data_IF_533450575084
#
_entry.id   IF_533450575084
#
_cell.length_a   1.000
_cell.length_b   1.000
_cell.length_c   1.000
_cell.angle_alpha   90.00
_cell.angle_beta   90.00
_cell.angle_gamma   90.00
#
_symmetry.space_group_name_H-M   'P 1'
#
loop_
_entity.id
_entity.type
_entity.pdbx_description
1 polymer ?
#
# COMPACT_ATOMS: atom_id res chain seq x y z
N UNK A 1 -11.17 1.58 -7.96
CA UNK A 1 -11.31 0.02 -7.33
C UNK A 1 -12.35 0.03 -5.67
N UNK A 2 -12.89 -0.58 -5.46
CA UNK A 2 -13.70 -0.14 -4.08
C UNK A 2 -13.18 -1.50 -3.57
N UNK A 3 -12.96 -1.85 -1.94
CA UNK A 3 -12.57 -3.18 -1.62
C UNK A 3 -13.37 -3.08 -0.77
N UNK A 4 -14.18 -4.42 -0.70
CA UNK A 4 -14.96 -4.83 0.47
C UNK A 4 -14.50 -5.56 1.29
N UNK A 5 -15.28 -5.23 2.57
CA UNK A 5 -15.00 -5.52 3.83
C UNK A 5 -14.23 -7.46 4.21
N UNK A 6 -14.39 -8.20 3.12
CA UNK A 6 -14.26 -9.90 2.88
C UNK A 6 -12.95 -9.91 2.76
N UNK A 7 -12.74 -8.87 1.74
CA UNK A 7 -11.57 -9.15 1.36
C UNK A 7 -10.14 -9.16 2.03
N UNK A 8 -9.51 -10.51 2.42
CA UNK A 8 -8.62 -10.24 2.96
C UNK A 8 -6.82 -10.47 2.60
N UNK A 9 -6.48 -10.29 1.04
CA UNK A 9 -5.81 -10.37 0.76
C UNK A 9 -6.31 -9.53 -0.53
N UNK A 10 -5.08 -9.41 -0.84
CA UNK A 10 -4.73 -8.47 -2.63
C UNK A 10 -3.83 -9.04 -3.30
N UNK A 11 -3.97 -10.02 -3.96
CA UNK A 11 -2.41 -11.11 -4.43
C UNK A 11 -1.43 -10.13 -4.95
N UNK A 12 -0.47 -10.89 -5.75
CA UNK A 12 0.84 -10.43 -5.85
C UNK A 12 0.00 -10.45 -7.47
N UNK A 13 0.54 -9.44 -7.79
CA UNK A 13 -0.11 -8.48 -9.60
C UNK A 13 -1.28 -8.64 -9.57
N UNK A 14 -1.95 -8.57 -8.61
CA UNK A 14 -3.44 -8.28 -9.03
C UNK A 14 -3.91 -7.17 -9.89
N UNK A 15 -3.60 -6.29 -9.55
CA UNK A 15 -3.96 -4.78 -10.56
C UNK A 15 -2.52 -4.68 -10.88
N UNK A 16 -1.32 -4.97 -11.61
CA UNK A 16 -0.81 -4.89 -12.39
C UNK A 16 -0.58 -4.57 -13.87
N UNK A 17 -0.27 -3.07 -14.01
CA UNK A 17 -0.43 -2.66 -15.63
C UNK A 17 -2.11 -1.84 -15.42
N UNK A 18 -2.66 -2.19 -14.72
CA UNK A 18 -4.22 -1.54 -15.21
C UNK A 18 -4.16 -0.41 -14.87
N UNK A 19 -5.62 0.47 -15.70
CA UNK A 19 -5.94 1.31 -16.20
C UNK A 19 -6.54 2.09 -14.06
N UNK A 20 -6.29 1.64 -12.92
CA UNK A 20 -6.96 1.88 -11.97
C UNK A 20 -6.34 3.98 -11.89
N UNK A 21 -7.09 4.53 -11.65
CA UNK A 21 -6.67 5.72 -10.94
C UNK A 21 -6.92 6.54 -9.28
N UNK A 22 -8.19 4.99 -8.72
CA UNK A 22 -8.11 5.10 -7.69
C UNK A 22 -8.63 3.91 -6.66
N UNK A 23 -8.14 3.75 -5.81
CA UNK A 23 -8.66 2.56 -4.53
C UNK A 23 -9.14 3.00 -3.59
N UNK A 24 -10.17 2.60 -3.10
CA UNK A 24 -10.17 2.73 -2.03
C UNK A 24 -11.21 1.66 -0.64
N UNK A 25 -9.82 1.70 -0.31
CA UNK A 25 -9.78 0.27 1.52
C UNK A 25 -10.42 0.96 2.22
N UNK A 26 -11.56 2.01 2.60
CA UNK A 26 -11.92 2.25 3.73
C UNK A 26 -13.28 1.14 4.30
N UNK A 27 -13.31 0.56 3.66
CA UNK A 27 -14.36 -0.75 4.02
C UNK A 27 -13.72 -2.06 4.46
N UNK A 28 -12.01 -1.69 3.23
CA UNK A 28 -11.45 -3.55 3.64
C UNK A 28 -10.99 -3.73 5.57
N UNK A 29 -11.84 -3.97 6.20
CA UNK A 29 -11.63 -3.91 7.70
C UNK A 29 -10.77 -5.61 7.93
N UNK A 30 -11.37 -6.36 6.70
CA UNK A 30 -10.67 -7.97 6.94
C UNK A 30 -9.32 -7.43 6.06
N UNK A 31 -8.91 -6.67 5.33
CA UNK A 31 -7.64 -6.86 4.57
C UNK A 31 -6.17 -7.10 5.62
N UNK A 32 -5.66 -7.84 5.28
CA UNK A 32 -4.06 -8.64 6.62
C UNK A 32 -3.08 -8.28 5.23
N UNK A 33 -3.66 -8.64 4.38
CA UNK A 33 -1.93 -8.56 3.35
C UNK A 33 -2.48 -7.54 1.73
N UNK A 34 -1.42 -6.93 1.30
CA UNK A 34 -1.09 -6.37 -0.18
C UNK A 34 -0.18 -7.11 -0.44
N UNK A 35 0.06 -7.73 -1.44
CA UNK A 35 0.83 -8.67 -1.92
C UNK A 35 2.18 -7.79 -2.95
N UNK A 36 3.32 -8.87 -3.38
CA UNK A 36 4.59 -8.26 -4.31
C UNK A 36 3.30 -7.61 -5.64
N UNK A 37 4.19 -6.29 -6.16
CA UNK A 37 4.05 -5.60 -7.08
C UNK A 37 1.81 -5.52 -7.25
N UNK A 38 1.21 -5.56 -5.76
CA UNK A 38 -0.48 -5.79 -6.39
C UNK A 38 -0.92 -4.68 -6.99
N UNK A 39 -0.66 -3.73 -7.05
CA UNK A 39 -0.85 -2.22 -7.97
C UNK A 39 0.81 -1.73 -8.67
N UNK A 40 1.34 -2.34 -8.94
CA UNK A 40 2.35 -1.98 -9.46
C UNK A 40 2.29 -1.32 -10.93
N UNK A 41 3.00 0.47 -12.04
CA UNK A 41 2.68 0.78 -12.36
C UNK A 41 1.44 0.82 -12.99
N UNK A 42 0.60 1.46 -12.09
CA UNK A 42 -0.98 1.73 -12.17
C UNK A 42 -0.88 3.35 -12.13
N UNK A 43 -1.89 4.12 -12.69
CA UNK A 43 -2.33 5.08 -12.75
C UNK A 43 -3.14 5.75 -11.56
N UNK A 44 -2.96 4.82 -9.88
CA UNK A 44 -3.09 5.27 -8.66
C UNK A 44 -2.73 6.08 -8.30
N UNK A 45 -3.82 7.43 -8.07
CA UNK A 45 -3.57 8.86 -7.60
C UNK A 45 -4.37 8.86 -6.25
N UNK A 46 -4.23 10.44 -5.86
CA UNK A 46 -4.51 10.86 -4.52
C UNK A 46 -3.50 10.39 -3.03
N UNK A 47 -4.33 10.50 -1.77
CA UNK A 47 -4.11 9.91 -0.58
C UNK A 47 -4.65 8.78 -0.75
N UNK A 48 -3.70 7.56 -0.36
CA UNK A 48 -3.59 6.27 0.08
C UNK A 48 -3.49 6.15 1.68
N UNK A 49 -5.23 5.50 2.61
CA UNK A 49 -4.78 5.49 3.87
C UNK A 49 -4.90 3.32 4.16
N UNK A 50 -3.84 3.18 4.58
CA UNK A 50 -3.99 1.46 4.37
C UNK A 50 -4.94 1.26 5.84
N UNK A 51 -5.57 0.07 5.77
CA UNK A 51 -6.58 -0.03 6.81
C UNK A 51 -5.42 -0.70 7.84
N UNK A 52 -6.05 -0.60 9.34
CA UNK A 52 -5.99 -1.03 10.35
C UNK A 52 -5.18 -2.21 11.06
N UNK A 53 -5.50 -3.49 9.90
CA UNK A 53 -5.02 -4.64 10.21
C UNK A 53 -4.02 -5.06 9.23
N UNK A 54 -4.02 -4.37 8.29
CA UNK A 54 -2.66 -4.87 6.98
C UNK A 54 -1.11 -4.68 8.01
N UNK A 55 -0.55 -5.90 7.90
CA UNK A 55 0.60 -6.20 8.46
C UNK A 55 1.56 -6.43 7.33
N UNK A 56 1.38 -6.58 5.85
CA UNK A 56 2.35 -6.42 5.07
C UNK A 56 2.11 -6.05 3.95
N UNK A 57 2.99 -5.13 3.21
CA UNK A 57 2.90 -4.87 2.28
C UNK A 57 4.10 -4.98 1.19
N UNK A 58 4.00 -5.90 0.67
CA UNK A 58 4.78 -6.58 -0.42
C UNK A 58 5.68 -5.62 -1.51
N UNK A 59 6.89 -6.27 -1.63
CA UNK A 59 8.14 -5.82 -2.44
C UNK A 59 6.90 -4.91 -4.18
N UNK A 60 7.62 -3.79 -4.08
CA UNK A 60 6.53 -3.28 -5.44
C UNK A 60 5.64 -2.39 -5.53
N UNK A 61 4.89 -3.23 -4.32
CA UNK A 61 3.48 -3.46 -3.95
C UNK A 61 2.68 -2.15 -4.70
N UNK A 62 2.63 -0.69 -4.05
CA UNK A 62 2.45 0.30 -4.92
C UNK A 62 3.73 1.13 -5.71
N UNK A 63 4.60 0.51 -6.77
CA UNK A 63 5.47 1.48 -7.06
C UNK A 63 4.89 1.51 -8.13
N UNK A 64 5.69 2.57 -8.80
CA UNK A 64 5.22 3.38 -10.40
C UNK A 64 4.15 3.81 -10.09
N UNK A 65 3.26 4.78 -8.98
CA UNK A 65 2.31 5.09 -8.70
C UNK A 65 1.84 6.51 -8.88
N UNK A 66 1.28 7.05 -8.40
CA UNK A 66 0.81 8.43 -8.97
C UNK A 66 0.28 9.27 -7.84
N UNK A 67 0.02 8.44 -6.27
CA UNK A 67 0.34 8.42 -4.89
C UNK A 67 0.77 9.91 -4.52
N UNK A 68 0.34 10.93 -3.91
CA UNK A 68 0.28 11.74 -3.40
C UNK A 68 0.32 12.22 -2.30
N UNK A 69 0.51 13.28 -1.50
CA UNK A 69 0.07 13.36 -0.31
C UNK A 69 1.14 12.80 0.73
N UNK A 70 0.19 12.59 1.63
CA UNK A 70 0.58 11.99 3.19
C UNK A 70 0.37 10.18 3.25
N UNK A 71 1.53 9.84 3.21
CA UNK A 71 1.31 8.08 3.10
C UNK A 71 0.73 7.69 4.89
N UNK A 72 0.04 7.33 5.43
CA UNK A 72 -0.61 6.65 6.93
C UNK A 72 -0.69 5.04 6.63
N UNK A 73 -0.23 4.40 7.70
CA UNK A 73 -0.08 3.18 7.71
C UNK A 73 -0.62 2.59 9.15
N UNK A 74 -1.40 1.97 9.29
CA UNK A 74 -2.26 1.08 10.50
C UNK A 74 -1.43 0.65 12.00
N UNK A 75 -1.41 0.19 12.50
CA UNK A 75 -0.85 0.04 13.64
C UNK A 75 -0.49 -1.17 13.91
N UNK A 76 -1.37 -2.10 12.81
CA UNK A 76 -0.64 -3.71 12.79
C UNK A 76 0.71 -3.74 11.93
N UNK A 77 0.41 -2.72 10.90
CA UNK A 77 1.87 -3.36 9.70
C UNK A 77 2.93 -3.82 10.60
N UNK A 78 3.27 -4.44 9.76
CA UNK A 78 5.07 -5.32 10.39
C UNK A 78 5.87 -5.01 9.77
N UNK A 79 5.73 -5.33 8.21
CA UNK A 79 6.77 -5.33 7.08
C UNK A 79 6.49 -4.28 5.87
N UNK A 80 7.18 -3.19 5.44
CA UNK A 80 6.97 -2.59 4.21
C UNK A 80 7.71 -3.27 3.32
N UNK A 81 7.87 -4.04 2.23
CA UNK A 81 8.66 -4.85 1.12
C UNK A 81 9.15 -3.08 0.62
N UNK A 82 10.94 -3.94 -0.18
CA UNK A 82 11.70 -3.66 -0.92
C UNK A 82 10.58 -2.62 -2.28
N UNK A 83 11.11 -1.34 -2.37
CA UNK A 83 10.14 -0.52 -3.41
C UNK A 83 9.02 -0.40 -3.30
N UNK A 84 8.01 -0.82 -2.10
CA UNK A 84 6.85 -0.71 -2.15
C UNK A 84 6.01 0.73 -2.46
N UNK A 85 6.92 1.59 -2.05
CA UNK A 85 5.98 3.00 -2.77
C UNK A 85 7.49 3.74 -3.34
N UNK A 86 8.20 3.08 -4.40
CA UNK A 86 9.31 3.43 -5.48
C UNK A 86 8.33 4.20 -6.28
N UNK A 87 9.01 5.46 -6.21
CA UNK A 87 8.51 6.05 -7.67
C UNK A 87 7.20 6.79 -7.54
N UNK A 88 7.12 6.61 -6.53
CA UNK A 88 5.23 7.88 -5.96
C UNK A 88 5.91 9.74 -5.77
N UNK A 89 4.41 10.30 -5.75
CA UNK A 89 4.76 11.09 -5.66
C UNK A 89 4.54 11.79 -4.19
N UNK A 90 4.61 10.88 -2.91
CA UNK A 90 4.21 11.26 -1.60
C UNK A 90 5.27 12.22 -1.42
N UNK A 91 5.07 13.28 -0.22
CA UNK A 91 5.08 14.12 -0.26
C UNK A 91 5.54 14.08 1.50
N UNK A 92 5.14 13.06 2.13
CA UNK A 92 5.31 13.02 3.46
C UNK A 92 4.79 11.42 3.75
N UNK A 93 5.78 11.15 4.91
CA UNK A 93 5.17 9.86 6.25
C UNK A 93 5.02 9.87 6.82
N UNK A 94 3.49 9.33 7.43
CA UNK A 94 2.99 9.37 8.95
C UNK A 94 3.35 7.73 9.78
N UNK A 95 4.24 7.55 10.00
CA UNK A 95 4.54 6.47 10.60
C UNK A 95 4.57 6.10 12.09
N UNK A 96 3.85 7.34 12.93
CA UNK A 96 3.25 7.53 14.36
C UNK A 96 2.86 6.58 14.85
N UNK A 97 1.60 5.62 13.97
CA UNK A 97 0.58 4.64 14.61
C UNK A 97 1.14 3.09 14.49
N UNK A 98 2.69 3.16 13.20
CA UNK A 98 3.15 1.65 12.90
C UNK A 98 3.96 1.26 14.09
N UNK A 99 2.84 1.44 15.15
CA UNK A 99 3.62 0.36 16.64
C UNK A 99 4.83 -1.05 16.87
N UNK A 100 4.21 -1.79 15.39
CA UNK A 100 4.26 -3.15 15.53
C UNK A 100 5.50 -3.30 14.40
N UNK A 101 6.12 -2.13 13.46
CA UNK A 101 6.80 -1.70 12.16
C UNK A 101 8.25 -2.63 12.67
N UNK A 102 9.10 -3.48 12.03
CA UNK A 102 10.24 -3.96 12.05
C UNK A 102 10.92 -4.00 10.82
N UNK A 103 10.54 -4.42 10.19
CA UNK A 103 11.05 -4.02 8.88
C UNK A 103 10.49 -3.33 7.63
N UNK A 104 11.51 -2.30 7.24
CA UNK A 104 11.36 -1.30 5.47
C UNK A 104 12.55 -2.15 4.91
N UNK A 105 11.94 -2.38 3.87
CA UNK A 105 13.10 -2.57 2.69
C UNK A 105 13.45 -1.63 1.90
N UNK A 106 14.38 -2.42 1.15
CA UNK A 106 15.83 -1.18 0.70
C UNK A 106 14.90 -0.98 -0.48
N UNK A 107 15.47 0.92 -0.29
CA UNK A 107 14.66 2.04 -1.39
C UNK A 107 12.67 2.08 -0.98
N UNK A 108 12.39 1.65 -0.36
CA UNK A 108 10.81 1.74 -0.05
C UNK A 108 9.94 2.79 -0.36
N UNK A 109 10.71 3.86 -0.29
CA UNK A 109 10.01 5.17 -0.38
C UNK A 109 10.98 6.33 -1.39
N UNK A 110 12.07 5.49 -2.14
CA UNK A 110 12.95 6.17 -2.97
C UNK A 110 11.93 7.24 -4.34
#
# INVERSE_FOLDING_TARGET
LKVGPAVKTIGAFAFEDTKLTGVDLSEATALVEIGQGAFFATDLGGTLVIPAKVTTIGDDAFADTELTGTLKVGPAIKTIGARAFAWTKLTNLDLSEATLLVEIGDSAFF
#
